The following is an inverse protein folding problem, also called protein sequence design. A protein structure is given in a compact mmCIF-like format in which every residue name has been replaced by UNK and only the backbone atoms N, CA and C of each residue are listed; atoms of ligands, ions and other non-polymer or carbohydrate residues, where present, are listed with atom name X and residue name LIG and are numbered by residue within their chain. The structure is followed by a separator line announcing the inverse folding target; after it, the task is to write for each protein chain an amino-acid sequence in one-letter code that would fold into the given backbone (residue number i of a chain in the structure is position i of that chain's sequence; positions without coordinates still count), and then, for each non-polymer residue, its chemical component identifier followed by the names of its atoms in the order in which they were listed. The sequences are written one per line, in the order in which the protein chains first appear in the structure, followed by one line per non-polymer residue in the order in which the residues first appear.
data_IF_159588337714
#
_entry.id   IF_159588337714
#
_cell.length_a   1.000
_cell.length_b   1.000
_cell.length_c   1.000
_cell.angle_alpha   90.00
_cell.angle_beta   90.00
_cell.angle_gamma   90.00
#
_symmetry.space_group_name_H-M   'P 1'
#
loop_
_entity.id
_entity.type
_entity.pdbx_description
1 polymer ?
#
# COMPACT_ATOMS: atom_id res chain seq x y z
N UNK A 1 5.72 -6.99 -19.51
CA UNK A 1 5.45 -6.10 -18.76
C UNK A 1 5.66 -7.60 -17.10
N UNK A 2 5.97 -7.22 -16.23
CA UNK A 2 6.15 -7.95 -14.94
C UNK A 2 5.25 -7.02 -14.01
N UNK A 3 4.16 -7.60 -13.10
CA UNK A 3 3.92 -7.02 -12.11
C UNK A 3 4.07 -7.71 -10.72
N UNK A 4 4.81 -6.80 -10.24
CA UNK A 4 5.03 -7.32 -8.57
C UNK A 4 4.66 -7.22 -7.71
N UNK A 5 3.57 -7.83 -6.88
CA UNK A 5 2.71 -7.62 -5.63
C UNK A 5 3.18 -8.10 -4.40
N UNK A 6 3.03 -7.43 -3.37
CA UNK A 6 2.69 -7.35 -1.68
C UNK A 6 0.96 -7.56 -1.65
N UNK A 7 0.65 -9.18 -1.10
CA UNK A 7 -1.05 -9.33 -1.06
C UNK A 7 -0.95 -9.80 0.51
N UNK A 8 -1.93 -9.09 0.99
CA UNK A 8 -2.60 -9.42 2.83
C UNK A 8 -1.50 -8.97 3.74
N UNK A 9 -0.89 -7.86 3.47
CA UNK A 9 0.10 -7.01 4.70
C UNK A 9 -0.67 -6.55 5.67
N UNK A 10 -0.32 -6.86 7.11
CA UNK A 10 -1.23 -6.88 7.96
C UNK A 10 -0.53 -5.73 8.61
N UNK A 11 -1.14 -4.68 8.89
CA UNK A 11 -0.61 -3.64 10.36
C UNK A 11 -1.83 -3.18 11.24
N UNK A 12 -1.70 -2.58 12.22
CA UNK A 12 -2.19 -2.19 13.11
C UNK A 12 -2.08 -0.97 13.28
N UNK A 13 -2.96 0.07 12.69
CA UNK A 13 -2.57 1.46 12.57
C UNK A 13 -4.04 2.29 13.12
N UNK A 14 -4.05 3.64 13.21
CA UNK A 14 -4.53 4.43 13.62
C UNK A 14 -5.37 5.49 13.24
N UNK A 15 -5.28 5.09 11.49
CA UNK A 15 -5.88 6.22 10.77
C UNK A 15 -7.24 6.15 11.08
N UNK A 16 -8.21 7.24 10.61
CA UNK A 16 -9.32 7.63 10.98
C UNK A 16 -9.70 8.85 10.88
N UNK A 17 -10.89 9.16 10.15
CA UNK A 17 -11.46 10.74 10.59
C UNK A 17 -12.10 11.04 12.00
N UNK A 18 -12.41 10.05 12.64
CA UNK A 18 -12.92 10.12 13.95
C UNK A 18 -11.87 10.12 14.97
N UNK A 19 -11.97 11.09 16.15
CA UNK A 19 -11.00 10.35 17.43
C UNK A 19 -10.93 9.42 17.85
N UNK A 20 -11.87 8.64 18.06
CA UNK A 20 -11.72 7.44 18.69
C UNK A 20 -10.64 6.05 17.82
N UNK A 21 -10.78 6.39 16.27
CA UNK A 21 -10.38 5.43 15.26
C UNK A 21 -8.76 5.49 15.78
N UNK A 22 -8.50 6.80 15.98
CA UNK A 22 -7.03 7.40 16.01
C UNK A 22 -6.63 7.01 17.00
N UNK A 23 -7.35 6.59 18.46
CA UNK A 23 -6.85 6.28 19.51
C UNK A 23 -6.75 5.05 20.21
N UNK A 24 -7.88 4.29 19.46
CA UNK A 24 -7.86 2.72 19.38
C UNK A 24 -7.35 1.84 18.37
N UNK A 25 -7.85 2.56 17.34
CA UNK A 25 -6.56 1.69 16.24
C UNK A 25 -7.65 0.78 16.14
N UNK A 26 -6.98 0.50 14.62
CA UNK A 26 -7.69 -1.66 14.26
C UNK A 26 -6.39 -2.09 13.21
N UNK A 27 -6.70 -3.07 12.75
CA UNK A 27 -6.31 -4.06 11.61
C UNK A 27 -6.72 -3.34 10.46
N UNK A 28 -5.20 -3.10 9.40
CA UNK A 28 -5.49 -2.86 8.19
C UNK A 28 -4.99 -3.56 7.14
N UNK A 29 -5.17 -4.08 5.87
CA UNK A 29 -4.68 -5.11 5.44
C UNK A 29 -4.53 -4.05 4.03
N UNK A 30 -3.33 -4.19 3.96
CA UNK A 30 -2.52 -3.30 2.39
C UNK A 30 -2.10 -4.72 1.22
N UNK A 31 -2.53 -4.11 0.00
CA UNK A 31 -2.01 -5.31 -1.04
C UNK A 31 -1.49 -3.90 -2.05
N UNK A 32 -0.37 -4.21 -2.82
CA UNK A 32 0.25 -3.44 -3.41
C UNK A 32 0.53 -4.19 -4.60
N UNK A 33 0.53 -3.18 -6.27
CA UNK A 33 0.60 -4.06 -6.94
C UNK A 33 1.15 -2.82 -7.77
N UNK A 34 2.62 -3.18 -8.66
CA UNK A 34 3.34 -2.47 -9.29
C UNK A 34 3.92 -2.99 -10.60
N UNK A 35 3.80 -2.51 -11.80
CA UNK A 35 3.74 -3.27 -13.13
C UNK A 35 4.68 -2.32 -13.92
N UNK A 36 5.88 -2.91 -14.37
CA UNK A 36 6.46 -2.21 -14.83
C UNK A 36 7.67 -3.00 -16.45
N UNK A 37 7.96 -2.47 -17.19
CA UNK A 37 9.04 -3.28 -18.47
C UNK A 37 10.44 -3.33 -17.62
N UNK A 38 10.86 -3.98 -18.13
CA UNK A 38 12.17 -4.49 -16.92
C UNK A 38 13.51 -3.80 -17.96
N UNK A 39 14.14 -2.81 -17.03
CA UNK A 39 15.18 -2.11 -17.54
C UNK A 39 16.03 -2.45 -18.46
N UNK A 40 16.85 -3.97 -18.05
CA UNK A 40 17.47 -4.95 -19.11
C UNK A 40 17.09 -6.14 -18.91
N UNK A 41 18.18 -6.91 -19.68
CA UNK A 41 18.08 -8.45 -19.70
C UNK A 41 17.63 -9.22 -18.30
N UNK A 42 16.83 -9.37 -17.95
CA UNK A 42 16.28 -10.62 -16.73
C UNK A 42 17.09 -11.68 -16.33
N UNK A 43 17.45 -12.27 -17.65
CA UNK A 43 18.55 -13.04 -17.47
C UNK A 43 19.46 -13.05 -16.63
N UNK A 44 20.02 -11.45 -16.36
CA UNK A 44 21.43 -11.11 -15.46
C UNK A 44 21.05 -11.53 -14.24
N UNK A 45 19.48 -12.03 -13.76
CA UNK A 45 19.63 -11.98 -12.04
C UNK A 45 20.11 -11.79 -11.43
N UNK A 46 19.94 -9.94 -11.76
CA UNK A 46 20.29 -8.40 -10.80
C UNK A 46 19.11 -8.04 -10.05
N UNK A 47 18.63 -7.78 -9.04
CA UNK A 47 17.74 -7.37 -8.17
C UNK A 47 17.87 -5.65 -8.95
N UNK A 48 18.80 -5.15 -9.53
CA UNK A 48 18.68 -3.41 -9.95
C UNK A 48 17.72 -3.83 -11.20
N UNK A 49 17.00 -5.15 -11.79
CA UNK A 49 16.53 -5.06 -12.80
C UNK A 49 15.21 -5.28 -12.67
N UNK A 50 14.61 -5.00 -11.52
CA UNK A 50 13.58 -4.94 -11.36
C UNK A 50 13.31 -4.01 -9.96
N UNK A 51 11.70 -4.55 -9.33
CA UNK A 51 11.19 -4.24 -8.57
C UNK A 51 11.09 -4.75 -7.06
N UNK A 52 12.22 -3.96 -5.97
CA UNK A 52 12.70 -5.03 -4.77
C UNK A 52 11.16 -4.81 -3.86
N UNK A 53 10.45 -6.36 -3.58
CA UNK A 53 9.01 -5.93 -3.23
C UNK A 53 9.45 -5.31 -1.33
N UNK A 54 10.95 -5.92 -1.18
CA UNK A 54 11.05 -5.75 0.34
C UNK A 54 11.06 -4.16 0.51
N UNK A 55 11.87 -3.15 -0.21
CA UNK A 55 11.60 -2.22 -0.42
C UNK A 55 10.38 -1.58 -0.66
N UNK A 56 9.50 -2.10 -1.43
CA UNK A 56 8.28 -2.11 -1.62
C UNK A 56 7.50 -1.61 -0.56
N UNK A 57 7.45 -3.01 0.82
CA UNK A 57 7.21 -3.33 1.62
C UNK A 57 7.59 -2.47 2.76
N UNK A 58 8.94 -1.97 2.81
CA UNK A 58 8.99 -1.07 3.93
C UNK A 58 8.68 0.44 3.91
N UNK A 59 8.32 0.98 2.71
CA UNK A 59 7.74 1.79 1.88
C UNK A 59 5.84 2.10 2.68
N UNK A 60 5.59 1.20 2.75
CA UNK A 60 3.97 0.59 3.24
C UNK A 60 4.10 1.11 4.51
N UNK A 61 4.91 0.10 5.13
CA UNK A 61 5.14 0.13 6.75
C UNK A 61 5.25 1.35 7.19
N UNK A 62 6.62 2.39 6.27
CA UNK A 62 6.78 3.72 6.68
C UNK A 62 5.56 4.68 6.70
N UNK A 63 4.67 4.16 6.04
CA UNK A 63 3.28 5.22 5.66
C UNK A 63 2.14 5.27 6.58
N UNK A 64 2.09 3.59 6.85
CA UNK A 64 1.05 3.13 7.91
C UNK A 64 1.08 3.51 9.06
N UNK A 65 2.78 3.85 9.42
CA UNK A 65 2.97 4.67 10.96
C UNK A 65 2.45 5.73 11.18
N UNK A 66 2.26 6.57 10.04
CA UNK A 66 2.01 7.98 9.94
C UNK A 66 0.69 8.49 10.01
N UNK A 67 -0.46 8.21 10.95
CA UNK A 67 -1.90 8.68 11.27
C UNK A 67 -1.93 9.34 10.15
N UNK A 68 -3.01 8.97 9.47
CA UNK A 68 -4.18 10.40 8.88
C UNK A 68 -5.50 10.04 8.69
N UNK A 69 -6.32 11.40 8.70
CA UNK A 69 -7.88 11.07 8.49
C UNK A 69 -8.46 10.14 7.96
N UNK A 70 -7.55 10.01 6.76
CA UNK A 70 -8.22 9.46 5.48
C UNK A 70 -6.91 8.40 5.08
N UNK A 71 -7.41 7.28 4.42
CA UNK A 71 -7.09 5.85 4.19
C UNK A 71 -6.48 6.28 2.97
N UNK A 72 -7.22 7.16 2.24
CA UNK A 72 -6.87 6.97 0.62
C UNK A 72 -5.81 8.37 0.42
N UNK A 73 -5.48 9.18 1.99
CA UNK A 73 -4.36 9.87 2.06
C UNK A 73 -3.20 9.25 1.99
N UNK A 74 -3.12 7.97 2.60
CA UNK A 74 -2.46 7.04 3.02
C UNK A 74 -1.96 6.26 1.74
N UNK A 75 -3.11 5.85 1.12
CA UNK A 75 -2.45 4.86 -0.10
C UNK A 75 -2.04 6.29 -1.25
N UNK A 76 -2.28 7.21 -1.41
CA UNK A 76 -1.87 7.63 -1.94
C UNK A 76 -0.10 8.05 -1.87
N UNK A 77 0.07 8.69 -0.25
CA UNK A 77 1.00 8.38 0.05
C UNK A 77 2.45 7.53 -0.43
N UNK A 78 1.91 6.46 -0.16
CA UNK A 78 2.23 4.97 -0.88
C UNK A 78 2.88 4.67 -2.35
N UNK A 79 1.93 5.34 -2.97
CA UNK A 79 1.93 5.41 -4.11
C UNK A 79 2.87 6.29 -4.64
N UNK A 80 2.94 7.50 -3.88
CA UNK A 80 3.88 8.32 -4.76
C UNK A 80 5.31 7.95 -4.37
N UNK A 81 5.42 7.46 -3.07
CA UNK A 81 7.00 6.62 -2.90
C UNK A 81 7.07 5.88 -3.97
N UNK A 82 6.35 4.86 -3.88
CA UNK A 82 6.79 3.76 -4.75
C UNK A 82 7.17 4.47 -6.03
N UNK A 83 6.89 5.42 -6.85
CA UNK A 83 6.65 6.01 -7.85
C UNK A 83 8.23 7.14 -8.11
N UNK A 84 8.54 7.38 -6.84
CA UNK A 84 9.54 8.06 -6.69
C UNK A 84 11.15 7.21 -6.60
N UNK A 85 10.45 6.32 -5.53
CA UNK A 85 11.68 5.02 -5.76
C UNK A 85 12.14 4.13 -7.19
N UNK A 86 10.87 4.23 -7.97
CA UNK A 86 11.06 2.94 -8.84
C UNK A 86 10.28 4.04 -10.23
N UNK A 87 10.95 5.17 -10.66
CA UNK A 87 10.23 6.14 -11.54
C UNK A 87 10.33 5.43 -12.93
N UNK A 88 10.36 4.23 -13.17
CA UNK A 88 10.09 3.21 -14.60
C UNK A 88 8.96 2.73 -14.37
N UNK A 89 8.64 2.43 -13.14
CA UNK A 89 6.91 1.78 -13.43
C UNK A 89 6.02 2.30 -13.88
N UNK A 90 5.23 1.35 -14.50
CA UNK A 90 4.18 1.81 -15.40
C UNK A 90 2.97 1.97 -14.84
N UNK A 91 2.50 1.31 -13.60
CA UNK A 91 0.97 1.30 -13.18
C UNK A 91 1.50 0.75 -11.76
N UNK A 92 0.88 1.65 -10.87
CA UNK A 92 0.85 1.09 -9.05
C UNK A 92 -0.30 0.98 -8.66
N UNK A 93 -1.33 -0.31 -8.15
CA UNK A 93 -2.60 0.01 -7.56
C UNK A 93 -1.94 -0.43 -5.90
N UNK A 94 -2.74 0.46 -5.20
CA UNK A 94 -2.71 0.18 -3.82
C UNK A 94 -3.88 0.25 -3.00
N UNK A 95 -4.39 -0.89 -2.56
CA UNK A 95 -5.78 -1.39 -2.02
C UNK A 95 -5.54 -1.39 -0.55
N UNK A 96 -6.11 -0.57 0.42
CA UNK A 96 -6.39 -0.67 1.76
C UNK A 96 -7.89 -1.07 2.71
N UNK A 97 -7.56 -1.87 2.94
CA UNK A 97 -8.97 -2.57 3.73
C UNK A 97 -9.05 -2.43 4.94
N UNK A 98 -10.01 -1.73 5.49
CA UNK A 98 -10.10 -1.30 7.15
C UNK A 98 -11.05 -2.39 7.83
N UNK A 99 -10.71 -3.20 8.30
CA UNK A 99 -11.31 -4.04 8.89
C UNK A 99 -12.04 -3.42 10.70
N UNK A 100 -13.37 -3.81 10.52
CA UNK A 100 -14.71 -3.47 11.53
C UNK A 100 -14.46 -1.96 11.50
N UNK A 101 -15.01 -1.62 10.52
CA UNK A 101 -15.14 -0.11 10.28
C UNK A 101 -16.40 0.39 11.14
N UNK A 102 -16.55 1.62 11.92
CA UNK A 102 -17.43 2.10 12.68
C UNK A 102 -18.58 2.34 12.23
N UNK A 103 -19.44 1.66 11.47
CA UNK A 103 -20.85 1.36 11.12
C UNK A 103 -21.89 0.57 11.44
N UNK A 104 -23.23 1.05 11.60
CA UNK A 104 -24.56 0.67 12.27
C UNK A 104 -24.39 -0.36 11.95
N UNK A 105 -23.96 -1.43 11.67
CA UNK A 105 -24.22 -2.98 11.18
C UNK A 105 -23.10 -3.82 11.24
N UNK A 106 -23.07 -4.44 10.76
CA UNK A 106 -21.87 -5.74 10.75
C UNK A 106 -21.53 -5.70 9.25
N UNK A 107 -20.35 -5.22 9.28
CA UNK A 107 -19.32 -5.19 7.57
C UNK A 107 -18.57 -5.52 7.82
N UNK A 108 -17.50 -6.10 7.56
CA UNK A 108 -16.32 -7.01 7.52
C UNK A 108 -15.29 -5.94 7.18
N UNK A 109 -15.03 -5.31 6.54
CA UNK A 109 -14.11 -4.15 5.93
C UNK A 109 -14.81 -3.31 4.86
N UNK A 110 -13.89 -2.32 5.03
CA UNK A 110 -14.37 -0.78 4.08
C UNK A 110 -13.36 -1.54 3.06
N UNK A 111 -13.16 -0.90 2.00
CA UNK A 111 -11.33 -0.29 1.53
C UNK A 111 -11.47 0.74 0.26
N UNK A 112 -10.39 1.05 0.02
CA UNK A 112 -10.23 1.94 -0.80
C UNK A 112 -9.11 1.23 -2.15
N UNK A 113 -9.28 1.52 -3.39
CA UNK A 113 -8.23 1.44 -3.95
C UNK A 113 -8.11 2.71 -4.52
N UNK A 114 -6.73 3.12 -4.89
CA UNK A 114 -6.03 3.61 -5.76
C UNK A 114 -4.86 3.15 -6.71
N UNK A 115 -5.84 3.92 -8.22
CA UNK A 115 -4.30 2.96 -9.45
C UNK A 115 -4.07 4.30 -10.22
N UNK A 116 -2.34 4.58 -10.64
CA UNK A 116 -2.00 5.36 -11.06
C UNK A 116 -0.98 4.62 -11.98
#
# INVERSE_FOLDING_TARGET
MITISILGAEFFAYHGFYPEEQKLGTKFIVDAEVSFKPLNNLKEDKIANTVDYEKVYNLIDAQMKQTRKLIETVAQSIADDIKEQYNFVDNIRITIKKLNPPLNGKVDCSSIVISI
#
